data_IF_326755706278
#
_entry.id   IF_326755706278
#
_cell.length_a   1.000
_cell.length_b   1.000
_cell.length_c   1.000
_cell.angle_alpha   90.00
_cell.angle_beta   90.00
_cell.angle_gamma   90.00
#
_symmetry.space_group_name_H-M   'P 1'
#
loop_
_entity.id
_entity.type
_entity.pdbx_description
1 polymer ?
#
# COMPACT_ATOMS: atom_id res chain seq x y z
N UNK A 1 10.51 -1.92 -18.13
CA UNK A 1 10.04 -1.69 -16.60
C UNK A 1 9.65 -2.82 -16.65
N UNK A 2 8.96 -3.81 -15.63
CA UNK A 2 8.84 -4.95 -15.65
C UNK A 2 7.30 -5.10 -15.03
N UNK A 3 6.62 -4.09 -15.18
CA UNK A 3 5.21 -3.54 -14.72
C UNK A 3 4.20 -3.75 -15.13
N UNK A 4 4.09 -3.97 -16.70
CA UNK A 4 3.33 -4.20 -17.80
C UNK A 4 1.62 -5.01 -16.93
N UNK A 5 1.57 -5.88 -16.24
CA UNK A 5 -0.06 -6.24 -15.76
C UNK A 5 -0.25 -5.38 -14.76
N UNK A 6 0.18 -4.46 -13.94
CA UNK A 6 -0.04 -3.40 -13.14
C UNK A 6 -0.13 -2.31 -13.76
N UNK A 7 0.23 -1.73 -14.78
CA UNK A 7 0.58 -0.12 -15.56
C UNK A 7 -0.84 -0.16 -16.19
N UNK A 8 -1.49 -0.55 -15.90
CA UNK A 8 -2.82 -0.28 -17.53
C UNK A 8 -4.24 -0.23 -16.51
N UNK A 9 -5.14 0.21 -17.68
CA UNK A 9 -6.70 0.73 -17.01
C UNK A 9 -7.13 -0.85 -16.38
N UNK A 10 -6.77 -1.84 -16.88
CA UNK A 10 -7.28 -3.02 -15.88
C UNK A 10 -6.15 -3.74 -15.05
N UNK A 11 -5.52 -2.73 -14.23
CA UNK A 11 -3.97 -3.30 -13.84
C UNK A 11 -4.39 -4.39 -12.70
N UNK A 12 -5.59 -4.00 -11.91
CA UNK A 12 -6.19 -5.00 -10.72
C UNK A 12 -6.57 -6.47 -11.19
N UNK A 13 -7.85 -6.28 -12.06
CA UNK A 13 -8.25 -7.55 -12.62
C UNK A 13 -7.00 -7.96 -13.36
N UNK A 14 -6.11 -7.92 -14.24
CA UNK A 14 -5.16 -8.63 -14.49
C UNK A 14 -4.37 -9.09 -13.82
N UNK A 15 -3.88 -8.41 -12.22
CA UNK A 15 -3.10 -8.86 -11.52
C UNK A 15 -3.99 -10.28 -10.94
N UNK A 16 -5.12 -10.01 -10.52
CA UNK A 16 -6.14 -11.19 -10.29
C UNK A 16 -6.03 -11.90 -11.08
N UNK A 17 -6.30 -12.32 -12.48
CA UNK A 17 -6.46 -13.11 -13.01
C UNK A 17 -5.56 -13.75 -13.09
N UNK A 18 -3.68 -13.35 -13.30
CA UNK A 18 -2.54 -14.31 -12.95
C UNK A 18 -2.43 -15.19 -11.41
N UNK A 19 -2.96 -14.43 -10.60
CA UNK A 19 -3.29 -15.04 -9.12
C UNK A 19 -4.11 -15.99 -9.60
N UNK A 20 -5.28 -16.05 -9.45
CA UNK A 20 -6.31 -17.13 -10.18
C UNK A 20 -5.51 -18.26 -10.74
N UNK A 21 -5.24 -18.14 -11.90
CA UNK A 21 -4.63 -18.92 -12.93
C UNK A 21 -3.38 -19.88 -11.66
N UNK A 22 -2.66 -18.88 -11.14
CA UNK A 22 -1.37 -19.54 -10.52
C UNK A 22 -2.42 -20.64 -9.31
N UNK A 23 -3.03 -20.12 -8.21
CA UNK A 23 -3.95 -21.04 -7.65
C UNK A 23 -4.59 -22.28 -8.55
N UNK A 24 -5.40 -21.71 -9.58
CA UNK A 24 -6.49 -22.89 -10.27
C UNK A 24 -5.07 -24.29 -10.62
N UNK A 25 -4.00 -23.74 -10.91
CA UNK A 25 -2.90 -24.17 -11.59
C UNK A 25 -1.74 -25.33 -10.05
N UNK A 26 -2.51 -24.90 -8.86
CA UNK A 26 -1.45 -25.72 -8.18
C UNK A 26 0.01 -24.93 -7.97
N UNK A 27 -0.14 -23.58 -8.29
CA UNK A 27 1.60 -22.97 -8.09
C UNK A 27 1.81 -22.34 -7.03
N UNK A 28 1.07 -21.79 -6.54
CA UNK A 28 1.12 -21.69 -4.93
C UNK A 28 1.61 -21.98 -4.16
N UNK A 29 2.98 -21.43 -2.75
CA UNK A 29 3.20 -22.11 -1.61
C UNK A 29 4.65 -23.31 -2.60
N UNK A 30 5.07 -23.21 -3.57
CA UNK A 30 6.15 -23.84 -3.94
C UNK A 30 7.39 -23.26 -4.38
N UNK A 31 8.82 -23.68 -4.41
CA UNK A 31 9.98 -22.85 -4.62
C UNK A 31 10.23 -22.54 -6.15
N UNK A 32 10.30 -21.28 -6.96
CA UNK A 32 10.31 -21.53 -8.12
C UNK A 32 8.89 -21.12 -9.06
N UNK A 33 8.13 -21.28 -8.07
CA UNK A 33 6.77 -20.79 -8.56
C UNK A 33 5.69 -19.78 -8.17
N UNK A 34 4.55 -19.61 -8.82
CA UNK A 34 3.68 -18.81 -8.07
C UNK A 34 3.44 -17.44 -8.87
N UNK A 35 3.15 -16.13 -8.92
CA UNK A 35 3.04 -15.10 -8.99
C UNK A 35 4.12 -13.99 -8.30
N UNK A 36 4.75 -12.91 -8.81
CA UNK A 36 5.61 -12.21 -8.51
C UNK A 36 5.75 -10.58 -8.87
N UNK A 37 5.33 -10.02 -8.00
CA UNK A 37 5.10 -8.59 -8.76
C UNK A 37 6.65 -8.17 -8.74
N UNK A 38 7.48 -7.50 -9.86
CA UNK A 38 8.88 -7.06 -9.76
C UNK A 38 8.35 -5.67 -9.31
N UNK A 39 8.88 -5.25 -8.20
CA UNK A 39 9.17 -3.60 -7.99
C UNK A 39 10.19 -3.23 -8.46
N UNK A 40 10.05 -1.81 -8.83
CA UNK A 40 11.06 -0.83 -9.72
C UNK A 40 11.79 -0.51 -8.62
N UNK A 41 11.39 0.46 -7.47
CA UNK A 41 12.42 1.18 -6.40
C UNK A 41 12.77 0.31 -5.47
N UNK A 42 14.44 0.76 -5.32
CA UNK A 42 15.27 -0.20 -4.66
C UNK A 42 14.70 -0.43 -2.86
N UNK A 43 13.49 0.29 -2.80
CA UNK A 43 13.20 0.01 -1.23
C UNK A 43 11.08 0.44 -1.29
N UNK A 44 10.80 -0.07 -2.54
CA UNK A 44 9.48 0.12 -2.95
C UNK A 44 8.29 -0.73 -1.69
N UNK A 45 8.96 -1.98 -1.29
CA UNK A 45 8.20 -3.04 -0.47
C UNK A 45 8.70 -2.36 0.95
N UNK A 46 10.26 -2.20 1.18
CA UNK A 46 9.72 -1.78 2.58
C UNK A 46 9.12 -0.10 3.14
N UNK A 47 8.92 0.76 2.19
CA UNK A 47 8.09 1.86 2.07
C UNK A 47 6.71 1.16 2.16
N UNK A 48 5.94 0.19 2.07
CA UNK A 48 4.79 -0.02 2.22
C UNK A 48 4.94 -0.82 3.27
N UNK A 49 5.95 -1.59 3.93
CA UNK A 49 5.86 -2.46 5.28
C UNK A 49 5.47 -0.87 6.12
N UNK A 50 6.35 -0.23 6.13
CA UNK A 50 7.00 0.97 7.32
C UNK A 50 5.11 1.82 7.31
N UNK A 51 4.03 1.83 6.54
CA UNK A 51 3.31 2.07 6.29
C UNK A 51 3.49 3.76 5.86
N UNK A 52 3.84 4.01 4.44
CA UNK A 52 3.85 4.87 3.42
C UNK A 52 2.72 4.71 2.48
N UNK A 53 1.49 4.47 2.98
CA UNK A 53 0.19 4.67 2.61
C UNK A 53 -0.50 5.39 3.28
N UNK A 54 -1.59 6.03 2.46
CA UNK A 54 -2.60 7.19 3.47
C UNK A 54 -3.36 6.39 3.82
N UNK A 55 -3.67 4.91 4.23
CA UNK A 55 -5.00 4.21 4.55
C UNK A 55 -4.35 2.55 5.67
N UNK A 56 -2.65 3.08 6.19
CA UNK A 56 -2.02 2.01 6.55
C UNK A 56 -1.14 2.43 7.76
N UNK A 57 -1.08 1.87 8.48
CA UNK A 57 0.05 2.03 10.22
C UNK A 57 1.01 0.95 9.16
N UNK A 58 2.06 0.31 10.25
CA UNK A 58 3.19 -0.38 9.73
C UNK A 58 3.16 -1.69 9.82
N UNK A 59 3.49 -2.28 8.77
CA UNK A 59 3.27 -4.03 9.08
C UNK A 59 1.83 -3.97 8.34
N UNK A 60 1.24 -3.78 6.94
CA UNK A 60 0.17 -3.75 6.65
C UNK A 60 -1.19 -3.40 7.39
N UNK A 61 -1.02 -2.84 8.39
CA UNK A 61 -2.23 -2.97 8.99
C UNK A 61 -3.08 -1.68 9.11
N UNK A 62 -4.50 -1.80 9.11
CA UNK A 62 -5.53 -0.97 8.36
C UNK A 62 -5.87 0.28 9.08
N UNK A 63 -5.88 1.67 8.71
CA UNK A 63 -5.87 2.82 9.74
C UNK A 63 -7.42 2.56 10.83
N UNK A 64 -8.25 1.86 10.43
CA UNK A 64 -9.35 1.57 10.51
C UNK A 64 -9.48 0.47 11.51
N UNK A 65 -8.84 -0.46 11.67
CA UNK A 65 -8.94 -1.72 12.77
C UNK A 65 -8.36 -1.09 14.52
N UNK A 66 -8.74 -1.23 15.05
CA UNK A 66 -8.97 -0.60 16.49
C UNK A 66 -8.02 -1.57 16.86
N UNK A 67 -7.85 -2.59 17.15
CA UNK A 67 -7.05 -3.47 17.26
C UNK A 67 -5.37 -3.02 16.98
N UNK A 68 -5.16 -2.84 15.58
CA UNK A 68 -4.14 -2.18 15.10
C UNK A 68 -3.61 -0.91 15.57
N UNK A 69 -4.54 -0.16 15.85
CA UNK A 69 -4.25 1.42 16.55
C UNK A 69 -3.83 1.33 17.95
N UNK A 70 -4.46 0.83 18.26
CA UNK A 70 -4.08 0.48 20.01
C UNK A 70 -2.86 0.33 19.71
N UNK A 71 -2.43 -1.14 19.33
CA UNK A 71 -0.97 -1.93 19.59
C UNK A 71 0.41 -0.59 18.68
N UNK A 72 -0.03 0.36 17.80
CA UNK A 72 0.92 0.81 16.75
C UNK A 72 0.93 2.22 18.28
N UNK A 73 -0.66 2.80 18.56
CA UNK A 73 -0.28 3.66 19.32
C UNK A 73 0.40 3.44 20.83
N UNK A 74 0.14 2.53 20.94
CA UNK A 74 1.00 1.91 22.34
C UNK A 74 2.75 1.71 22.20
N UNK A 75 2.87 1.31 21.39
CA UNK A 75 4.36 0.92 20.89
C UNK A 75 5.38 2.79 20.76
N UNK A 76 4.03 3.71 20.21
CA UNK A 76 4.37 5.18 20.16
C UNK A 76 4.12 6.31 21.43
N UNK A 77 3.65 5.37 22.42
CA UNK A 77 3.44 6.25 23.55
C UNK A 77 2.15 7.43 23.38
N UNK A 78 1.18 7.03 22.21
CA UNK A 78 0.42 8.37 21.95
C UNK A 78 -1.24 7.19 22.47
N UNK A 79 -2.41 8.41 22.63
CA UNK A 79 -3.78 7.71 22.30
C UNK A 79 -4.15 7.40 21.41
N UNK A 80 -4.70 6.18 21.11
CA UNK A 80 -5.01 5.31 19.98
C UNK A 80 -6.11 6.15 18.81
N UNK A 81 -6.74 6.76 19.81
CA UNK A 81 -7.83 8.07 19.35
C UNK A 81 -7.31 9.57 18.51
N UNK A 82 -5.57 9.62 18.66
CA UNK A 82 -5.39 10.59 18.27
C UNK A 82 -4.84 10.29 16.24
N UNK A 83 -4.91 9.24 16.24
CA UNK A 83 -4.72 8.49 15.31
C UNK A 83 -5.53 9.19 14.00
N UNK A 84 -4.91 9.80 12.95
CA UNK A 84 -5.85 9.87 11.88
C UNK A 84 -6.80 9.27 11.37
N UNK A 85 -7.66 9.18 10.73
CA UNK A 85 -8.32 7.97 9.95
C UNK A 85 -7.65 8.09 8.64
N UNK A 86 -7.97 7.54 7.48
CA UNK A 86 -7.10 6.98 5.96
C UNK A 86 -7.58 8.54 5.79
N UNK A 87 -6.45 8.65 5.10
CA UNK A 87 -6.11 10.17 4.48
C UNK A 87 -6.67 9.75 2.94
N UNK A 88 -6.46 10.76 1.79
CA UNK A 88 -6.64 10.86 0.34
C UNK A 88 -5.40 9.74 -0.39
N UNK A 89 -5.81 9.16 -1.54
CA UNK A 89 -4.96 9.10 -2.15
C UNK A 89 -3.46 9.99 -2.68
N UNK A 90 -2.30 9.50 -3.39
CA UNK A 90 -1.97 10.73 -3.81
C UNK A 90 -2.46 11.39 -4.98
N UNK A 91 -3.34 10.33 -5.59
CA UNK A 91 -3.68 10.90 -7.37
C UNK A 91 -4.57 12.12 -6.61
N UNK A 92 -5.37 11.81 -5.61
CA UNK A 92 -6.52 12.75 -5.62
C UNK A 92 -5.77 13.60 -4.19
N UNK A 93 -4.77 13.55 -4.04
CA UNK A 93 -4.28 14.63 -2.92
C UNK A 93 -3.55 15.88 -4.28
N UNK A 94 -3.07 14.96 -5.23
CA UNK A 94 -2.29 16.04 -6.22
C UNK A 94 -3.92 17.19 -6.71
N UNK A 95 -4.82 16.12 -7.32
CA UNK A 95 -5.90 16.99 -8.07
C UNK A 95 -6.44 18.11 -6.70
N UNK A 96 -6.27 17.93 -5.41
CA UNK A 96 -6.85 18.89 -4.79
C UNK A 96 -5.78 19.81 -3.85
N UNK A 97 -4.51 20.02 -4.93
CA UNK A 97 -3.52 20.90 -4.68
C UNK A 97 -4.02 22.32 -5.13
N UNK A 98 -4.07 23.18 -4.17
CA UNK A 98 -4.49 24.80 -4.57
C UNK A 98 -5.83 24.96 -4.35
N UNK A 99 -6.43 23.59 -3.66
CA UNK A 99 -8.02 24.12 -3.74
C UNK A 99 -7.84 24.04 -1.95
N UNK A 100 -8.46 23.23 -1.49
CA UNK A 100 -7.91 22.35 0.33
C UNK A 100 -6.95 22.01 0.64
N UNK A 101 -6.08 21.39 0.11
CA UNK A 101 -4.49 21.44 0.15
C UNK A 101 -3.96 22.23 -0.35
N UNK A 102 -3.07 23.75 0.83
CA UNK A 102 -2.60 24.44 0.74
C UNK A 102 -0.60 24.27 0.63
N UNK A 103 -0.49 23.15 1.07
CA UNK A 103 0.91 22.47 1.38
C UNK A 103 0.97 21.23 0.83
N UNK A 104 2.29 20.78 0.43
CA UNK A 104 3.16 19.65 0.17
C UNK A 104 4.39 19.40 0.56
N UNK A 105 4.49 18.41 1.66
CA UNK A 105 6.12 18.42 1.58
C UNK A 105 6.54 16.08 0.87
N UNK A 106 7.60 16.93 -0.30
CA UNK A 106 8.15 15.96 -0.70
C UNK A 106 9.30 15.92 -0.36
N UNK A 107 9.16 14.55 0.20
CA UNK A 107 10.60 13.66 0.33
C UNK A 107 10.92 12.34 -0.40
N UNK A 108 12.10 12.79 -1.08
CA UNK A 108 12.46 11.40 -2.15
C UNK A 108 11.94 10.83 -2.69
N UNK A 109 11.00 11.73 -3.88
CA UNK A 109 10.25 11.23 -4.96
C UNK A 109 10.63 10.35 -6.07
#
# INVERSE_FOLDING_TARGET
TARGPEQQAKGTDTVGAWINFCLATGRAGRPFSGYGCLTGQGNGQGGREHGQKADQLPGYRKLTDPAARRHVAGVWGVDPDSLPGPGRSAYELLDALGQDVRALLVMGS
#
